data_IF_153206790999
#
_entry.id   IF_153206790999
#
_cell.length_a   1.000
_cell.length_b   1.000
_cell.length_c   1.000
_cell.angle_alpha   90.00
_cell.angle_beta   90.00
_cell.angle_gamma   90.00
#
_symmetry.space_group_name_H-M   'P 1'
#
loop_
_entity.id
_entity.type
_entity.pdbx_description
1 polymer ?
#
# COMPACT_ATOMS: atom_id res chain seq x y z
N UNK A 1 -10.40 1.69 8.84
CA UNK A 1 -11.17 2.93 8.94
C UNK A 1 -11.76 3.03 7.72
N UNK A 2 -12.86 3.55 7.57
CA UNK A 2 -13.83 3.85 6.56
C UNK A 2 -12.69 4.96 5.71
N UNK A 3 -12.88 4.65 4.76
CA UNK A 3 -12.25 5.36 3.74
C UNK A 3 -13.13 6.91 2.93
N UNK A 4 -12.83 8.16 3.47
CA UNK A 4 -13.11 9.27 2.58
C UNK A 4 -12.48 9.94 2.32
N UNK A 5 -13.20 10.46 1.06
CA UNK A 5 -12.87 10.71 -0.30
C UNK A 5 -13.68 12.18 -0.50
N UNK A 6 -12.95 13.49 -0.86
CA UNK A 6 -13.84 14.41 -0.63
C UNK A 6 -13.18 15.90 -1.91
N UNK A 7 -14.15 15.82 -2.30
CA UNK A 7 -13.74 17.35 -3.57
C UNK A 7 -14.00 18.54 -2.58
N UNK A 8 -12.81 19.23 -2.86
CA UNK A 8 -12.88 20.62 -2.12
C UNK A 8 -13.10 21.55 -3.55
N UNK A 9 -14.34 21.85 -4.56
CA UNK A 9 -13.94 22.71 -5.78
C UNK A 9 -13.50 24.05 -5.36
N UNK A 10 -13.83 24.65 -4.27
CA UNK A 10 -13.42 26.21 -3.44
C UNK A 10 -11.79 26.20 -3.32
N UNK A 11 -10.73 25.15 -3.14
CA UNK A 11 -9.47 25.24 -3.24
C UNK A 11 -8.66 24.23 -4.22
N UNK A 12 -10.04 24.12 -4.81
CA UNK A 12 -9.24 23.18 -6.01
C UNK A 12 -8.68 21.51 -5.48
N UNK A 13 -8.89 21.65 -4.83
CA UNK A 13 -8.24 20.49 -3.81
C UNK A 13 -8.99 18.95 -3.61
N UNK A 14 -8.37 17.96 -3.72
CA UNK A 14 -9.01 16.34 -3.58
C UNK A 14 -8.79 16.40 -2.31
N UNK A 15 -9.17 16.02 -1.09
CA UNK A 15 -9.02 15.65 -0.27
C UNK A 15 -9.28 13.69 -0.34
N UNK A 16 -8.08 12.74 0.60
CA UNK A 16 -8.47 11.92 1.09
C UNK A 16 -7.76 11.69 2.16
N UNK A 17 -8.87 10.70 2.93
CA UNK A 17 -9.00 10.72 4.37
C UNK A 17 -8.26 12.18 5.18
N UNK A 18 -6.93 12.01 5.23
CA UNK A 18 -6.15 13.20 5.93
C UNK A 18 -5.26 13.90 5.01
N UNK A 19 -5.03 13.03 3.93
CA UNK A 19 -4.22 13.55 2.86
C UNK A 19 -4.97 14.75 1.91
N UNK A 20 -4.13 15.85 1.54
CA UNK A 20 -4.54 16.71 0.37
C UNK A 20 -3.98 16.55 -0.63
N UNK A 21 -4.73 16.75 -2.22
CA UNK A 21 -3.52 17.09 -3.25
C UNK A 21 -4.39 17.77 -4.06
N UNK A 22 -3.42 18.30 -4.98
CA UNK A 22 -4.19 19.24 -5.90
C UNK A 22 -4.67 19.11 -7.04
N UNK A 23 -6.00 19.41 -7.52
CA UNK A 23 -6.77 18.63 -8.62
C UNK A 23 -5.67 19.19 -9.78
N UNK A 24 -5.21 20.21 -10.38
CA UNK A 24 -4.73 20.63 -11.48
C UNK A 24 -3.39 19.51 -11.74
N UNK A 25 -2.57 18.80 -10.63
CA UNK A 25 -1.62 18.07 -11.05
C UNK A 25 -1.90 16.49 -11.64
N UNK A 26 -3.27 16.01 -11.01
CA UNK A 26 -3.35 14.99 -11.28
C UNK A 26 -3.96 14.33 -12.73
N UNK A 27 -2.94 14.07 -13.26
CA UNK A 27 -3.36 13.86 -15.04
C UNK A 27 -4.54 12.31 -15.03
N UNK A 28 -4.53 11.55 -14.21
CA UNK A 28 -5.17 10.10 -14.47
C UNK A 28 -5.66 9.78 -13.23
N UNK A 29 -6.56 8.99 -12.49
CA UNK A 29 -7.27 8.10 -11.62
C UNK A 29 -7.32 6.76 -11.85
N UNK A 30 -6.87 5.58 -11.41
CA UNK A 30 -7.44 4.22 -11.40
C UNK A 30 -7.86 3.63 -10.05
N UNK A 31 -8.41 2.61 -10.03
CA UNK A 31 -8.95 2.00 -8.82
C UNK A 31 -8.22 0.71 -9.12
N UNK A 32 -7.01 0.55 -8.61
CA UNK A 32 -6.57 -0.88 -8.85
C UNK A 32 -7.12 -2.21 -8.03
N UNK A 33 -7.44 -3.14 -8.53
CA UNK A 33 -7.32 -4.14 -7.69
C UNK A 33 -6.08 -5.62 -7.16
N UNK A 34 -5.53 -5.71 -5.70
CA UNK A 34 -4.39 -6.11 -5.96
C UNK A 34 -4.69 -7.84 -6.26
N UNK A 35 -3.55 -8.57 -7.22
CA UNK A 35 -3.61 -9.51 -7.17
C UNK A 35 -3.54 -10.53 -6.08
N UNK A 36 -3.33 -11.82 -6.09
CA UNK A 36 -2.92 -12.83 -5.13
C UNK A 36 -1.47 -12.87 -5.17
N UNK A 37 -0.97 -12.63 -6.64
CA UNK A 37 0.66 -12.25 -6.66
C UNK A 37 1.08 -11.41 -6.22
N UNK A 38 0.42 -10.20 -6.28
CA UNK A 38 1.02 -9.37 -5.83
C UNK A 38 1.07 -9.44 -3.59
N UNK A 39 -0.03 -10.52 -3.34
CA UNK A 39 0.04 -10.31 -1.81
C UNK A 39 0.80 -11.33 -1.47
N UNK A 40 1.29 -12.43 -2.50
CA UNK A 40 2.06 -13.35 -2.14
C UNK A 40 3.56 -12.37 -2.29
N UNK A 41 4.25 -11.64 -2.88
CA UNK A 41 5.21 -10.92 -2.65
C UNK A 41 5.50 -10.65 -1.45
N UNK A 42 4.25 -9.74 -1.49
CA UNK A 42 4.58 -8.65 0.00
C UNK A 42 4.52 -9.89 1.07
N UNK A 43 4.28 -11.11 1.47
CA UNK A 43 4.39 -12.04 2.50
C UNK A 43 5.48 -12.61 2.02
N UNK A 44 6.37 -12.57 1.01
CA UNK A 44 7.77 -13.44 1.12
C UNK A 44 8.69 -12.10 1.34
N UNK A 45 8.30 -11.09 1.12
CA UNK A 45 9.05 -9.66 1.23
C UNK A 45 9.43 -9.35 2.88
N UNK A 46 7.77 -9.43 3.64
CA UNK A 46 7.73 -9.29 5.17
C UNK A 46 8.13 -9.92 5.96
N UNK A 47 8.00 -11.65 5.09
CA UNK A 47 8.77 -12.42 6.04
C UNK A 47 10.36 -12.58 6.03
N UNK A 48 10.97 -12.11 4.59
CA UNK A 48 12.24 -12.14 4.80
C UNK A 48 13.00 -11.33 5.76
N UNK A 49 12.11 -10.07 5.61
CA UNK A 49 13.12 -8.59 6.29
C UNK A 49 12.91 -9.12 7.94
N UNK A 50 11.55 -9.97 8.27
CA UNK A 50 11.09 -10.44 9.78
C UNK A 50 12.55 -11.38 10.14
N UNK A 51 12.21 -12.26 9.44
CA UNK A 51 13.75 -13.68 8.94
C UNK A 51 14.98 -13.05 9.75
N UNK A 52 15.27 -11.73 8.24
CA UNK A 52 16.65 -11.56 8.74
C UNK A 52 16.76 -10.25 9.75
N UNK A 53 16.40 -9.46 10.10
CA UNK A 53 16.17 -9.07 11.73
C UNK A 53 16.68 -10.00 12.94
N UNK A 54 16.65 -11.41 12.33
CA UNK A 54 16.95 -12.08 13.62
C UNK A 54 18.28 -12.30 14.19
N UNK A 55 19.36 -12.26 12.37
CA UNK A 55 20.52 -12.25 12.33
C UNK A 55 21.20 -11.08 13.10
N UNK A 56 20.90 -9.85 13.55
CA UNK A 56 21.16 -8.89 13.79
C UNK A 56 21.12 -9.13 15.30
N UNK A 57 20.10 -9.59 15.77
CA UNK A 57 19.78 -9.70 17.13
C UNK A 57 20.14 -10.92 17.98
N UNK A 58 20.20 -12.42 17.48
CA UNK A 58 20.59 -13.14 17.99
C UNK A 58 22.16 -13.26 18.39
N UNK A 59 23.08 -13.67 19.11
CA UNK A 59 24.50 -13.36 19.43
C UNK A 59 25.05 -14.42 19.06
N UNK A 60 26.53 -14.30 18.70
CA UNK A 60 27.14 -14.88 17.83
C UNK A 60 27.54 -16.64 18.17
N UNK A 61 27.50 -16.12 19.71
CA UNK A 61 27.79 -17.57 20.56
C UNK A 61 26.95 -18.34 20.74
N UNK A 62 25.67 -18.10 20.74
CA UNK A 62 24.24 -18.92 20.16
C UNK A 62 24.04 -19.49 19.05
N UNK A 63 24.86 -18.67 17.99
CA UNK A 63 24.90 -19.15 16.31
C UNK A 63 25.26 -21.02 16.72
N UNK A 64 24.34 -21.71 16.26
CA UNK A 64 24.67 -23.26 16.34
C UNK A 64 23.86 -24.00 16.76
N UNK A 65 22.99 -23.59 17.73
CA UNK A 65 22.08 -24.18 18.52
C UNK A 65 20.64 -24.50 17.25
N UNK A 66 20.07 -25.73 18.09
CA UNK A 66 19.09 -25.99 17.15
C UNK A 66 17.70 -24.91 16.97
N UNK A 67 17.98 -24.56 18.35
CA UNK A 67 16.96 -23.45 18.36
C UNK A 67 17.61 -21.94 17.46
N UNK A 68 18.24 -21.68 17.15
CA UNK A 68 19.14 -20.30 16.08
C UNK A 68 18.83 -21.05 14.64
N UNK A 69 18.81 -22.17 14.23
CA UNK A 69 17.51 -21.97 12.78
C UNK A 69 16.73 -22.22 12.66
N UNK A 70 15.75 -22.78 14.02
CA UNK A 70 14.40 -22.90 13.15
C UNK A 70 13.87 -21.35 13.96
N UNK A 71 14.44 -20.38 14.28
CA UNK A 71 14.04 -19.09 15.30
C UNK A 71 13.64 -18.10 13.84
N UNK A 72 14.62 -18.37 12.81
CA UNK A 72 14.36 -17.33 11.53
C UNK A 72 13.22 -17.78 10.62
N UNK A 73 13.34 -19.28 10.31
CA UNK A 73 12.31 -19.79 10.15
C UNK A 73 10.44 -19.66 10.63
N UNK A 74 10.56 -19.63 11.63
CA UNK A 74 9.69 -18.83 12.91
C UNK A 74 9.00 -17.25 12.58
N UNK A 75 10.15 -16.76 12.40
CA UNK A 75 9.94 -15.12 12.30
C UNK A 75 9.35 -15.17 11.04
N UNK A 76 10.16 -15.71 9.93
CA UNK A 76 9.41 -15.81 8.55
C UNK A 76 8.30 -16.01 8.42
N UNK A 77 7.20 -17.51 9.10
CA UNK A 77 5.84 -17.29 8.91
C UNK A 77 5.16 -16.52 9.84
N UNK A 78 5.46 -15.92 10.74
CA UNK A 78 5.11 -14.33 11.32
C UNK A 78 5.06 -13.44 10.68
N UNK A 79 6.07 -13.46 10.14
CA UNK A 79 6.34 -11.90 8.99
C UNK A 79 5.28 -11.88 7.87
N UNK A 80 5.32 -13.47 7.39
CA UNK A 80 4.16 -13.39 6.23
C UNK A 80 2.47 -13.66 6.38
N UNK A 81 2.24 -13.87 7.58
CA UNK A 81 1.00 -14.43 8.08
C UNK A 81 0.34 -12.95 8.24
N UNK A 82 1.63 -12.00 8.91
CA UNK A 82 1.14 -10.64 9.35
C UNK A 82 0.83 -9.87 8.00
N UNK A 83 1.79 -10.27 7.00
CA UNK A 83 1.83 -9.70 5.52
C UNK A 83 0.18 -9.68 4.72
N UNK A 84 0.17 -10.84 5.47
CA UNK A 84 -1.76 -11.70 4.53
C UNK A 84 -2.82 -10.86 5.34
N UNK A 85 -2.31 -10.30 7.29
CA UNK A 85 -3.43 -10.04 7.74
C UNK A 85 -3.50 -8.60 7.31
N UNK A 86 -2.80 -7.70 7.00
CA UNK A 86 -2.38 -6.17 6.64
C UNK A 86 -2.74 -6.30 5.12
N UNK A 87 -3.04 -6.99 4.49
CA UNK A 87 -2.89 -7.11 2.92
C UNK A 87 -4.31 -5.93 2.54
N UNK A 88 -3.96 -5.48 1.71
CA UNK A 88 -5.26 -4.75 1.55
C UNK A 88 -5.86 -5.28 0.25
N UNK A 89 -6.64 -5.20 -0.45
CA UNK A 89 -7.87 -5.88 -1.36
C UNK A 89 -7.64 -4.67 -3.09
N UNK A 90 -8.01 -3.53 -2.32
CA UNK A 90 -8.70 -2.37 -3.40
C UNK A 90 -7.28 -1.04 -3.09
N UNK A 91 -6.95 -0.44 -4.25
CA UNK A 91 -6.14 0.71 -4.27
C UNK A 91 -6.83 1.50 -5.21
N UNK A 92 -6.71 2.74 -4.56
CA UNK A 92 -7.21 4.03 -5.48
C UNK A 92 -5.66 5.00 -5.45
N UNK A 93 -5.51 4.66 -6.41
CA UNK A 93 -4.29 5.40 -7.27
C UNK A 93 -4.34 6.97 -8.32
N UNK A 94 -3.48 7.24 -8.05
CA UNK A 94 -3.78 8.88 -8.74
C UNK A 94 -2.17 8.45 -9.35
N UNK A 95 -2.77 9.62 -10.89
CA UNK A 95 -1.10 9.70 -11.65
C UNK A 95 -0.93 11.50 -11.35
N UNK A 96 0.63 11.31 -10.92
CA UNK A 96 0.67 12.84 -10.48
C UNK A 96 1.52 13.30 -11.62
N UNK A 97 1.58 14.35 -12.44
CA UNK A 97 2.31 15.65 -12.63
C UNK A 97 3.22 15.94 -12.05
N UNK A 98 4.34 15.88 -11.85
CA UNK A 98 5.77 16.62 -11.11
C UNK A 98 5.96 18.16 -12.15
N UNK A 99 5.76 19.18 -11.25
CA UNK A 99 6.38 20.39 -12.66
C UNK A 99 7.54 20.33 -13.08
N UNK A 100 8.67 19.50 -11.85
CA UNK A 100 9.88 18.76 -11.94
C UNK A 100 10.17 17.80 -13.34
N UNK A 101 10.97 17.90 -13.93
CA UNK A 101 11.38 16.87 -15.29
C UNK A 101 11.34 15.28 -14.70
N UNK A 102 11.08 15.17 -13.50
CA UNK A 102 10.66 13.80 -13.49
C UNK A 102 9.42 12.77 -13.84
N UNK A 103 8.65 13.79 -14.49
CA UNK A 103 7.68 13.07 -15.45
C UNK A 103 6.11 12.98 -14.60
N UNK A 104 5.86 11.97 -15.05
CA UNK A 104 4.52 11.04 -14.32
C UNK A 104 4.33 10.03 -13.43
N UNK A 105 4.02 10.08 -12.55
CA UNK A 105 4.61 9.30 -11.46
C UNK A 105 2.68 8.68 -10.63
N UNK A 106 2.62 7.50 -10.77
CA UNK A 106 1.26 6.54 -9.96
C UNK A 106 2.00 6.72 -8.45
N UNK A 107 0.72 7.24 -7.45
CA UNK A 107 1.33 6.86 -6.23
C UNK A 107 -0.29 6.68 -5.74
N UNK A 108 -0.48 5.67 -4.53
CA UNK A 108 -1.44 5.17 -3.99
C UNK A 108 -2.03 6.31 -3.11
N UNK A 109 -3.30 6.68 -3.11
CA UNK A 109 -3.95 7.60 -2.24
C UNK A 109 -4.51 6.98 -1.32
N UNK A 110 -5.54 5.82 -1.48
CA UNK A 110 -6.03 4.96 -0.25
C UNK A 110 -5.84 3.57 -0.78
N UNK A 111 -5.94 2.59 0.56
CA UNK A 111 -5.76 1.41 0.42
C UNK A 111 -7.24 0.91 1.39
N UNK A 112 -8.12 0.02 0.76
CA UNK A 112 -9.32 -0.89 1.74
C UNK A 112 -8.91 -2.25 1.24
N UNK A 113 -9.60 -2.78 2.33
CA UNK A 113 -10.56 -4.32 2.18
C UNK A 113 -11.47 -4.57 1.99
N UNK A 114 -12.45 -3.37 1.87
CA UNK A 114 -13.76 -3.51 1.95
C UNK A 114 -14.75 -3.54 0.64
N UNK A 115 -15.50 -3.86 0.26
CA UNK A 115 -16.32 -3.80 -0.97
C UNK A 115 -16.90 -2.77 -1.01
N UNK A 116 -17.86 -2.00 -0.03
CA UNK A 116 -18.27 -0.76 0.09
C UNK A 116 -17.49 0.43 -0.44
N UNK A 117 -15.83 0.23 -0.41
CA UNK A 117 -15.20 1.33 -0.38
C UNK A 117 -14.66 0.72 -2.29
N UNK A 118 -14.35 0.35 -2.22
CA UNK A 118 -14.15 -0.54 -3.91
C UNK A 118 -15.27 0.13 -5.10
N UNK A 119 -16.39 0.46 -4.44
CA UNK A 119 -17.66 0.64 -5.12
C UNK A 119 -17.46 2.65 -4.98
N UNK A 120 -17.18 2.55 -4.16
CA UNK A 120 -16.91 4.14 -3.56
C UNK A 120 -15.54 4.59 -4.53
N UNK A 121 -14.48 3.90 -4.51
CA UNK A 121 -13.64 4.44 -5.29
C UNK A 121 -13.98 4.40 -6.76
N UNK A 122 -14.67 3.37 -7.28
CA UNK A 122 -14.96 3.74 -8.43
C UNK A 122 -15.64 4.43 -9.26
N UNK A 123 -16.40 5.05 -7.77
CA UNK A 123 -17.70 5.59 -8.28
C UNK A 123 -16.52 7.47 -8.37
N UNK A 124 -16.03 7.69 -7.56
CA UNK A 124 -15.02 8.48 -7.83
C UNK A 124 -13.81 8.81 -8.88
N UNK A 125 -13.10 7.32 -9.12
CA UNK A 125 -12.61 7.77 -10.28
C UNK A 125 -13.29 7.96 -11.78
N UNK A 126 -14.58 7.47 -11.84
CA UNK A 126 -15.55 7.89 -12.95
C UNK A 126 -15.53 9.84 -12.78
N UNK A 127 -15.91 10.12 -11.49
CA UNK A 127 -16.35 11.11 -11.52
C UNK A 127 -14.49 12.15 -11.81
N UNK A 128 -13.76 11.71 -11.05
CA UNK A 128 -12.45 12.51 -11.07
C UNK A 128 -12.20 12.59 -12.71
N UNK A 129 -12.21 11.60 -13.43
CA UNK A 129 -11.75 11.14 -15.02
C UNK A 129 -12.82 12.37 -15.89
N UNK A 130 -14.06 13.07 -15.41
CA UNK A 130 -14.74 13.98 -16.29
C UNK A 130 -13.82 15.41 -15.97
N UNK A 131 -13.26 15.27 -15.07
CA UNK A 131 -12.65 16.60 -14.40
C UNK A 131 -11.38 17.11 -15.06
N UNK A 132 -10.46 15.96 -15.10
CA UNK A 132 -9.27 15.93 -15.40
C UNK A 132 -9.05 15.38 -17.06
#
# INVERSE_FOLDING_TARGET
MSCSIVINQSAKKLQVNKDSYDLGKISNVQVRVLSWKDKILNMIMLGAIASSLLFIFVPTDAQGQVITWILPAIAFLIGACLALVISNKYEFRLEFRHSDEVGVQWFTAAKSRAESDFKLFKQWEAELKRHI
#
